data_IF_827579004208
#
_entry.id   IF_827579004208
#
_cell.length_a   1.000
_cell.length_b   1.000
_cell.length_c   1.000
_cell.angle_alpha   90.00
_cell.angle_beta   90.00
_cell.angle_gamma   90.00
#
_symmetry.space_group_name_H-M   'P 1'
#
loop_
_entity.id
_entity.type
_entity.pdbx_description
1 polymer ?
#
# COMPACT_ATOMS: atom_id res chain seq x y z
N UNK A 1 8.82 -9.48 -44.74
CA UNK A 1 7.53 -9.80 -43.75
C UNK A 1 8.05 -9.77 -42.87
N UNK A 2 7.43 -8.60 -41.65
CA UNK A 2 7.77 -7.57 -40.66
C UNK A 2 6.36 -8.25 -40.10
N UNK A 3 6.17 -9.09 -38.54
CA UNK A 3 4.86 -9.39 -37.99
C UNK A 3 4.40 -8.76 -37.32
N UNK A 4 3.33 -8.66 -37.32
CA UNK A 4 1.60 -8.49 -36.87
C UNK A 4 1.89 -8.74 -35.33
N UNK A 5 2.35 -8.14 -34.20
CA UNK A 5 2.59 -8.07 -32.60
C UNK A 5 1.84 -7.19 -32.12
N UNK A 6 1.12 -6.14 -32.29
CA UNK A 6 0.80 -4.75 -31.82
C UNK A 6 -0.69 -4.76 -31.19
N UNK A 7 -1.31 -5.77 -31.79
CA UNK A 7 -3.04 -6.04 -31.63
C UNK A 7 -3.67 -6.59 -30.24
N UNK A 8 -2.94 -7.30 -29.47
CA UNK A 8 -3.06 -8.23 -28.41
C UNK A 8 -2.99 -7.48 -27.22
N UNK A 9 -2.34 -6.57 -26.93
CA UNK A 9 -2.55 -5.94 -25.63
C UNK A 9 -3.16 -4.99 -25.08
N UNK A 10 -4.63 -4.65 -26.44
CA UNK A 10 -5.24 -3.05 -26.01
C UNK A 10 -6.45 -3.92 -25.43
N UNK A 11 -6.31 -5.51 -26.00
CA UNK A 11 -7.67 -6.15 -25.36
C UNK A 11 -7.51 -6.88 -24.00
N UNK A 12 -6.42 -6.79 -23.75
CA UNK A 12 -6.25 -8.01 -22.68
C UNK A 12 -6.75 -6.89 -21.35
N UNK A 13 -6.56 -5.84 -21.80
CA UNK A 13 -6.72 -4.70 -20.53
C UNK A 13 -7.82 -3.87 -20.71
N UNK A 14 -8.90 -4.26 -21.51
CA UNK A 14 -10.50 -4.00 -21.87
C UNK A 14 -11.42 -5.01 -20.59
N UNK A 15 -10.66 -6.46 -20.64
CA UNK A 15 -11.57 -7.01 -19.94
C UNK A 15 -11.59 -7.27 -18.69
N UNK A 16 -10.45 -6.40 -18.34
CA UNK A 16 -10.10 -6.04 -16.56
C UNK A 16 -10.96 -5.45 -16.12
N UNK A 17 -11.11 -4.29 -16.81
CA UNK A 17 -11.49 -3.01 -16.79
C UNK A 17 -13.20 -3.21 -16.34
N UNK A 18 -13.61 -3.96 -17.36
CA UNK A 18 -15.27 -4.10 -17.25
C UNK A 18 -15.68 -4.79 -16.30
N UNK A 19 -14.93 -6.10 -15.73
CA UNK A 19 -15.47 -6.74 -14.42
C UNK A 19 -15.56 -6.20 -13.27
N UNK A 20 -14.19 -5.07 -13.50
CA UNK A 20 -14.12 -4.32 -12.10
C UNK A 20 -14.81 -3.20 -12.05
N UNK A 21 -16.24 -2.38 -12.66
CA UNK A 21 -16.27 -1.38 -12.56
C UNK A 21 -18.11 -2.22 -12.03
N UNK A 22 -18.51 -3.41 -12.30
CA UNK A 22 -19.68 -4.25 -11.58
C UNK A 22 -19.16 -4.69 -10.28
N UNK A 23 -18.12 -5.36 -9.83
CA UNK A 23 -17.58 -5.82 -8.85
C UNK A 23 -17.54 -4.28 -7.40
N UNK A 24 -17.50 -3.78 -7.86
CA UNK A 24 -17.38 -2.17 -7.04
C UNK A 24 -19.22 -1.64 -6.59
N UNK A 25 -19.97 -2.55 -7.28
CA UNK A 25 -21.17 -2.19 -6.85
C UNK A 25 -21.20 -3.57 -5.69
N UNK A 26 -20.60 -4.35 -5.94
CA UNK A 26 -21.06 -5.33 -4.54
C UNK A 26 -20.31 -5.12 -3.04
N UNK A 27 -19.21 -4.51 -3.74
CA UNK A 27 -17.99 -4.19 -2.34
C UNK A 27 -19.24 -3.46 -1.41
N UNK A 28 -20.27 -2.36 -1.65
CA UNK A 28 -20.79 -1.82 -0.54
C UNK A 28 -21.49 -2.09 0.37
N UNK A 29 -21.64 -3.52 0.52
CA UNK A 29 -22.55 -4.36 1.97
C UNK A 29 -22.01 -4.97 3.08
N UNK A 30 -20.22 -4.89 2.39
CA UNK A 30 -20.25 -6.42 3.11
C UNK A 30 -18.51 -5.66 3.78
N UNK A 31 -18.54 -5.14 4.21
CA UNK A 31 -17.22 -4.62 4.92
C UNK A 31 -16.60 -5.79 6.17
N UNK A 32 -15.79 -6.51 5.97
CA UNK A 32 -15.35 -7.32 7.01
C UNK A 32 -13.62 -7.19 6.53
N UNK A 33 -13.11 -8.78 7.46
CA UNK A 33 -11.98 -8.80 7.43
C UNK A 33 -11.33 -9.36 6.83
N UNK A 34 -10.79 -9.85 5.56
CA UNK A 34 -10.38 -10.36 4.72
C UNK A 34 -9.87 -11.75 5.16
N UNK A 35 -10.66 -12.77 4.33
CA UNK A 35 -10.57 -14.00 4.50
C UNK A 35 -8.92 -14.76 4.70
N UNK A 36 -8.63 -14.02 3.29
CA UNK A 36 -7.19 -14.48 3.02
C UNK A 36 -6.42 -13.05 2.77
N UNK A 37 -5.40 -12.46 3.16
CA UNK A 37 -4.53 -11.99 2.56
C UNK A 37 -3.12 -11.55 3.12
N UNK A 38 -2.50 -12.52 2.41
CA UNK A 38 -0.64 -13.33 3.00
C UNK A 38 -0.01 -12.09 2.14
N UNK A 39 -0.49 -11.44 1.35
CA UNK A 39 0.20 -10.41 0.24
C UNK A 39 0.11 -9.59 0.74
N UNK A 40 -1.31 -8.77 1.09
CA UNK A 40 -1.59 -7.82 1.58
C UNK A 40 -1.34 -7.28 2.84
N UNK A 41 -1.52 -8.01 3.91
CA UNK A 41 -1.70 -8.28 5.57
C UNK A 41 -2.38 -7.05 5.72
N UNK A 42 -3.59 -7.00 5.83
CA UNK A 42 -4.73 -6.13 6.10
C UNK A 42 -5.33 -6.76 7.23
N UNK A 43 -5.22 -5.82 8.08
CA UNK A 43 -5.90 -5.90 9.60
C UNK A 43 -7.00 -4.97 10.13
N UNK A 44 -7.55 -4.53 9.25
CA UNK A 44 -9.04 -3.37 9.34
C UNK A 44 -10.03 -3.82 8.67
N UNK A 45 -11.21 -3.20 8.93
CA UNK A 45 -12.42 -2.96 8.13
C UNK A 45 -11.85 -3.08 6.72
N UNK A 46 -12.13 -3.96 5.68
CA UNK A 46 -12.14 -4.04 4.13
C UNK A 46 -13.29 -3.84 3.61
N UNK A 47 -13.20 -3.30 1.90
CA UNK A 47 -13.95 -4.07 1.26
C UNK A 47 -13.30 -5.33 0.49
N UNK A 48 -13.25 -6.53 1.05
CA UNK A 48 -12.55 -7.54 0.56
C UNK A 48 -13.34 -7.97 -1.64
N UNK A 49 -12.49 -8.11 -1.97
CA UNK A 49 -12.65 -9.41 -3.15
C UNK A 49 -12.49 -10.27 -3.08
N UNK A 50 -13.03 -11.52 -3.66
CA UNK A 50 -13.05 -12.59 -3.45
C UNK A 50 -11.35 -13.25 -3.32
N UNK A 51 -11.12 -12.35 -4.54
CA UNK A 51 -9.80 -12.90 -5.33
C UNK A 51 -8.35 -11.62 -5.18
N UNK A 52 -8.74 -10.30 -3.97
CA UNK A 52 -7.83 -9.65 -4.00
C UNK A 52 -6.69 -9.23 -3.75
N UNK A 53 -6.10 -10.33 -3.42
CA UNK A 53 -4.71 -10.63 -2.69
C UNK A 53 -3.94 -10.94 -3.63
N UNK A 54 -4.86 -12.17 -4.52
CA UNK A 54 -4.14 -12.71 -5.70
C UNK A 54 -3.76 -11.76 -6.63
N UNK A 55 -4.66 -10.57 -7.18
CA UNK A 55 -4.54 -9.84 -7.98
C UNK A 55 -3.87 -8.67 -7.81
N UNK A 56 -4.19 -8.08 -6.34
CA UNK A 56 -2.47 -7.43 -6.14
C UNK A 56 -1.42 -8.00 -6.42
N UNK A 57 -1.38 -8.99 -5.86
CA UNK A 57 0.15 -9.64 -5.92
C UNK A 57 0.39 -10.13 -7.66
N UNK A 58 -0.29 -10.16 -8.26
CA UNK A 58 -0.20 -10.39 -9.88
C UNK A 58 -0.21 -9.28 -10.80
N UNK A 59 -0.55 -8.42 -9.88
CA UNK A 59 -0.52 -6.97 -10.41
C UNK A 59 0.87 -6.28 -10.05
N UNK A 60 1.52 -6.63 -9.07
CA UNK A 60 2.61 -6.31 -8.19
C UNK A 60 4.16 -6.82 -9.45
N UNK A 61 3.70 -8.05 -9.39
CA UNK A 61 4.53 -9.11 -10.18
C UNK A 61 4.76 -8.79 -11.83
N UNK A 62 3.71 -7.76 -12.38
CA UNK A 62 3.55 -7.70 -13.88
C UNK A 62 4.34 -6.18 -13.53
N UNK A 63 4.26 -5.25 -13.03
CA UNK A 63 5.28 -4.50 -12.36
C UNK A 63 6.63 -4.41 -12.44
N UNK A 64 7.19 -5.37 -11.81
CA UNK A 64 8.28 -5.84 -11.26
C UNK A 64 9.51 -6.44 -12.37
N UNK A 65 8.70 -6.49 -14.17
CA UNK A 65 9.60 -6.67 -15.04
C UNK A 65 10.00 -5.20 -15.74
N UNK A 66 9.20 -4.21 -14.94
CA UNK A 66 9.40 -2.70 -15.13
C UNK A 66 10.83 -2.27 -14.38
N UNK A 67 11.24 -2.99 -12.94
CA UNK A 67 11.05 -2.29 -11.58
C UNK A 67 13.05 -2.02 -12.29
N UNK A 68 13.11 -0.41 -12.39
CA UNK A 68 14.75 -0.18 -12.36
C UNK A 68 15.36 0.67 -11.33
N UNK A 69 14.18 0.92 -10.22
CA UNK A 69 14.26 1.91 -8.90
C UNK A 69 13.35 1.04 -7.95
N UNK A 70 14.87 1.00 -6.89
CA UNK A 70 14.59 -0.56 -5.88
C UNK A 70 13.63 0.22 -4.99
N UNK A 71 12.70 0.73 -5.13
CA UNK A 71 11.44 1.20 -4.37
C UNK A 71 9.92 0.75 -4.93
N UNK A 72 9.96 0.66 -6.06
CA UNK A 72 8.74 0.71 -6.89
C UNK A 72 7.70 -0.38 -6.40
N UNK A 73 8.38 -1.31 -6.10
CA UNK A 73 7.42 -2.77 -5.46
C UNK A 73 7.01 -2.32 -4.57
N UNK A 74 7.91 -2.05 -3.69
CA UNK A 74 7.02 -1.68 -2.17
C UNK A 74 5.95 -0.75 -2.56
N UNK A 75 6.22 0.40 -2.85
CA UNK A 75 4.96 1.82 -3.31
C UNK A 75 3.63 1.02 -3.96
N UNK A 76 4.29 0.59 -4.87
CA UNK A 76 3.20 -0.34 -5.84
C UNK A 76 2.81 -0.85 -5.24
N UNK A 77 2.99 -1.86 -4.36
CA UNK A 77 2.24 -3.27 -3.53
C UNK A 77 1.22 -2.54 -2.65
N UNK A 78 1.88 -1.48 -2.13
CA UNK A 78 0.77 -0.60 -0.91
C UNK A 78 -0.70 -0.13 -1.97
N UNK A 79 -0.09 0.77 -2.34
CA UNK A 79 -1.00 1.13 -3.83
C UNK A 79 -2.15 0.15 -4.36
N UNK A 80 -1.63 -0.94 -5.05
CA UNK A 80 -2.26 -2.31 -5.32
C UNK A 80 -3.34 -3.23 -4.13
N UNK A 81 -2.27 -3.04 -2.69
CA UNK A 81 -3.75 -3.68 -2.06
C UNK A 81 -4.68 -2.43 -1.04
N UNK A 82 -4.30 -1.29 -1.68
CA UNK A 82 -4.79 -0.12 -1.08
C UNK A 82 -6.35 -0.15 -2.41
N UNK A 83 -5.68 -0.75 -3.62
CA UNK A 83 -7.05 -0.21 -4.20
C UNK A 83 -8.07 -1.81 -4.13
N UNK A 84 -7.14 -2.95 -3.71
CA UNK A 84 -8.51 -4.61 -4.04
C UNK A 84 -8.80 -4.67 -2.51
N UNK A 85 -8.22 -3.89 -1.28
CA UNK A 85 -8.89 -3.65 -0.17
C UNK A 85 -8.53 -2.29 0.45
N UNK A 86 -9.83 -1.70 -0.53
CA UNK A 86 -10.22 -0.32 0.49
C UNK A 86 -10.87 -0.35 1.57
N UNK A 87 -10.64 0.72 2.36
CA UNK A 87 -10.77 0.15 3.69
C UNK A 87 -12.30 1.27 3.82
N UNK A 88 -12.93 0.92 4.73
CA UNK A 88 -13.99 1.27 4.98
C UNK A 88 -14.55 2.05 6.01
N UNK A 89 -15.28 3.27 6.04
CA UNK A 89 -15.55 3.79 7.26
C UNK A 89 -17.27 4.17 7.18
N UNK A 90 -17.59 3.92 8.32
CA UNK A 90 -19.35 4.09 8.10
C UNK A 90 -20.24 3.72 7.03
N UNK A 91 -19.50 2.10 6.78
CA UNK A 91 -19.56 1.15 5.42
C UNK A 91 -19.56 1.76 3.91
N UNK A 92 -18.80 3.10 4.32
CA UNK A 92 -18.51 3.62 2.76
C UNK A 92 -16.98 3.76 2.48
N UNK A 93 -16.74 3.16 1.40
CA UNK A 93 -15.70 2.65 0.60
C UNK A 93 -14.65 4.12 0.94
N UNK A 94 -13.60 4.12 0.96
CA UNK A 94 -12.78 5.16 0.89
C UNK A 94 -11.55 4.98 -0.22
N UNK A 95 -11.76 5.64 -1.64
CA UNK A 95 -11.07 5.52 -2.42
C UNK A 95 -9.68 5.81 -1.83
N UNK A 96 -9.00 5.66 -2.88
CA UNK A 96 -7.56 6.34 -2.98
C UNK A 96 -6.70 7.54 -3.10
N UNK A 97 -6.23 7.95 -2.61
CA UNK A 97 -5.98 9.74 -3.21
C UNK A 97 -5.56 9.47 -4.70
N UNK A 98 -6.05 10.43 -5.30
CA UNK A 98 -5.00 10.65 -6.93
C UNK A 98 -3.21 10.47 -6.70
N UNK A 99 -2.90 11.72 -5.86
CA UNK A 99 -1.79 12.29 -5.39
C UNK A 99 -0.57 10.48 -5.28
N UNK A 100 -1.22 9.85 -4.72
CA UNK A 100 -0.63 8.60 -4.11
C UNK A 100 -0.89 7.44 -5.53
N UNK A 101 -1.49 7.42 -6.11
CA UNK A 101 -1.69 6.71 -7.68
C UNK A 101 -0.64 7.42 -8.17
N UNK A 102 -0.43 8.59 -8.79
CA UNK A 102 0.80 9.39 -9.53
C UNK A 102 2.20 8.69 -9.07
N UNK A 103 2.23 9.04 -7.56
CA UNK A 103 3.30 8.48 -7.10
C UNK A 103 3.79 6.92 -6.91
N UNK A 104 2.72 6.53 -6.72
CA UNK A 104 2.94 4.99 -6.75
C UNK A 104 3.54 4.41 -8.70
N UNK A 105 2.81 5.09 -9.55
CA UNK A 105 3.29 4.98 -10.61
C UNK A 105 4.92 5.47 -11.34
N UNK A 106 5.12 6.33 -10.77
CA UNK A 106 5.78 7.51 -11.02
C UNK A 106 7.52 6.96 -10.64
N UNK A 107 7.11 6.35 -9.44
CA UNK A 107 8.23 5.50 -8.63
C UNK A 107 8.78 4.28 -9.51
N UNK A 108 7.43 4.02 -9.95
CA UNK A 108 7.85 2.43 -10.90
C UNK A 108 8.21 2.87 -12.33
N UNK A 109 9.04 4.30 -12.38
CA UNK A 109 9.72 5.15 -14.05
C UNK A 109 8.25 5.19 -14.86
N UNK A 110 6.88 4.73 -14.69
CA UNK A 110 6.16 6.00 -15.80
C UNK A 110 6.26 7.17 -16.08
N UNK A 111 6.13 7.64 -16.89
CA UNK A 111 6.39 9.25 -17.39
C UNK A 111 4.84 10.24 -16.73
N UNK A 112 4.89 11.10 -16.65
CA UNK A 112 4.07 11.89 -15.77
C UNK A 112 3.08 12.03 -16.94
N UNK A 113 3.03 11.77 -17.57
CA UNK A 113 1.19 11.35 -18.74
C UNK A 113 0.82 10.24 -18.70
N UNK A 114 1.60 9.23 -18.58
CA UNK A 114 1.60 7.91 -18.44
C UNK A 114 0.53 7.95 -16.85
N UNK A 115 1.50 8.34 -16.44
CA UNK A 115 0.45 8.06 -14.48
C UNK A 115 -0.34 8.82 -14.36
N UNK A 116 -0.48 10.23 -14.83
CA UNK A 116 -1.96 11.07 -14.85
C UNK A 116 -3.01 10.11 -16.08
N UNK A 117 -3.07 9.50 -16.58
CA UNK A 117 -3.96 8.80 -17.84
C UNK A 117 -4.28 7.52 -16.81
N UNK A 118 -3.50 6.79 -16.31
CA UNK A 118 -3.85 5.52 -15.86
C UNK A 118 -4.75 5.62 -14.62
N UNK A 119 -4.09 7.18 -13.92
CA UNK A 119 -4.78 7.66 -12.49
C UNK A 119 -6.46 8.14 -12.73
N UNK A 120 -6.65 8.45 -14.02
CA UNK A 120 -7.61 9.30 -14.71
C UNK A 120 -8.53 8.10 -14.61
N UNK A 121 -8.28 6.99 -15.28
CA UNK A 121 -8.81 5.90 -15.32
C UNK A 121 -9.21 4.94 -14.25
N UNK A 122 -8.61 4.81 -13.45
CA UNK A 122 -8.74 4.62 -12.45
C UNK A 122 -9.84 5.58 -11.59
N UNK A 123 -9.81 6.31 -11.59
CA UNK A 123 -10.74 7.42 -10.89
C UNK A 123 -11.83 7.37 -11.41
N UNK A 124 -12.23 7.22 -12.83
CA UNK A 124 -13.67 7.07 -13.55
C UNK A 124 -14.25 6.18 -13.59
N UNK A 125 -13.25 4.86 -12.93
CA UNK A 125 -14.25 3.65 -11.92
C UNK A 125 -14.24 3.33 -10.65
N UNK A 126 -14.01 5.05 -9.61
CA UNK A 126 -14.51 5.14 -8.25
C UNK A 126 -13.26 4.36 -7.52
N UNK A 127 -11.69 3.88 -8.16
CA UNK A 127 -11.06 3.56 -7.19
C UNK A 127 -9.89 4.24 -6.27
N UNK A 128 -9.96 5.43 -7.04
CA UNK A 128 -9.32 6.54 -7.04
C UNK A 128 -9.63 7.86 -7.05
N UNK A 129 -9.58 8.90 -5.78
CA UNK A 129 -10.33 9.80 -5.52
C UNK A 129 -10.36 10.48 -6.77
N UNK A 130 -11.15 12.18 -7.38
CA UNK A 130 -11.09 12.83 -8.29
C UNK A 130 -9.65 13.56 -7.80
N UNK A 131 -9.12 14.63 -8.63
CA UNK A 131 -8.25 15.46 -8.87
C UNK A 131 -8.15 16.57 -7.71
N UNK A 132 -7.66 16.52 -6.56
CA UNK A 132 -7.90 17.60 -5.60
C UNK A 132 -9.31 17.35 -4.23
N UNK A 133 -10.02 16.27 -4.24
CA UNK A 133 -10.29 15.40 -3.52
C UNK A 133 -9.60 15.15 -2.11
N UNK A 134 -10.29 15.55 -0.50
CA UNK A 134 -9.70 15.38 0.30
C UNK A 134 -10.14 13.90 0.73
N UNK A 135 -11.39 13.59 0.91
CA UNK A 135 -12.21 12.72 1.32
C UNK A 135 -11.78 11.39 0.83
N UNK A 136 -10.29 11.34 0.76
CA UNK A 136 -9.46 9.86 0.12
C UNK A 136 -8.61 9.37 1.39
N UNK A 137 -8.02 7.93 1.20
CA UNK A 137 -7.22 7.70 2.06
C UNK A 137 -5.82 7.68 1.67
N UNK A 138 -4.85 8.83 2.24
CA UNK A 138 -3.59 9.09 1.99
C UNK A 138 -2.57 7.07 2.31
N UNK A 139 -1.74 7.27 1.65
CA UNK A 139 -1.19 5.67 1.72
C UNK A 139 0.18 6.70 2.20
N UNK A 140 0.06 6.21 4.01
CA UNK A 140 1.41 6.66 4.51
C UNK A 140 2.23 5.43 4.16
N UNK A 141 3.49 6.01 3.52
CA UNK A 141 4.57 5.12 2.67
C UNK A 141 5.33 5.67 4.25
N UNK A 142 5.26 4.77 5.29
CA UNK A 142 6.21 4.60 6.33
C UNK A 142 7.73 4.11 5.71
N UNK A 143 8.53 5.03 5.16
CA UNK A 143 9.31 4.58 5.03
C UNK A 143 10.09 3.25 5.79
N UNK A 144 10.17 2.41 5.33
CA UNK A 144 10.14 1.16 6.03
C UNK A 144 10.94 1.29 7.29
N UNK A 145 10.41 1.33 8.72
CA UNK A 145 10.30 0.81 9.85
C UNK A 145 9.86 -0.49 9.39
N UNK A 146 10.34 -1.77 9.37
CA UNK A 146 10.02 -2.92 9.66
C UNK A 146 9.69 -3.21 10.69
N UNK A 147 8.47 -3.70 10.62
CA UNK A 147 8.70 -3.82 12.30
C UNK A 147 9.22 -4.80 12.69
N UNK A 148 10.25 -5.79 12.16
CA UNK A 148 11.02 -6.64 12.72
C UNK A 148 12.11 -5.77 13.06
N UNK A 149 12.51 -4.06 12.97
CA UNK A 149 13.59 -3.67 13.65
C UNK A 149 12.74 -2.69 14.48
N UNK A 150 11.35 -2.14 14.71
CA UNK A 150 10.83 -1.29 15.33
C UNK A 150 11.24 -1.83 17.20
N UNK A 151 11.09 -3.42 17.47
CA UNK A 151 11.34 -3.68 18.53
C UNK A 151 13.04 -3.41 19.16
N UNK A 152 13.72 -2.97 18.18
CA UNK A 152 14.84 -2.92 18.79
C UNK A 152 15.02 -1.67 19.72
N UNK A 153 14.56 -0.65 18.88
CA UNK A 153 14.72 0.65 19.27
C UNK A 153 13.66 1.29 20.55
N UNK A 154 12.97 0.09 20.74
CA UNK A 154 12.21 0.22 22.38
C UNK A 154 13.41 -0.57 23.07
N UNK A 155 13.63 -1.43 22.98
CA UNK A 155 14.71 -2.07 23.91
C UNK A 155 16.14 -1.36 24.50
N UNK A 156 16.34 -0.18 23.32
CA UNK A 156 17.49 0.84 23.63
C UNK A 156 17.22 1.80 24.82
N UNK A 157 15.78 2.17 24.53
CA UNK A 157 15.56 3.33 25.45
C UNK A 157 15.57 2.17 27.09
N UNK A 158 15.07 0.98 26.90
CA UNK A 158 15.18 0.66 28.48
C UNK A 158 16.40 0.23 28.87
N UNK A 159 17.78 -0.58 27.83
CA UNK A 159 18.85 -0.57 28.07
C UNK A 159 19.56 0.70 28.69
N UNK A 160 19.64 2.38 28.17
CA UNK A 160 19.80 3.27 28.73
C UNK A 160 19.14 3.66 30.00
N UNK A 161 18.54 3.41 30.53
CA UNK A 161 17.69 2.96 31.80
C UNK A 161 18.52 2.54 33.08
N UNK A 162 18.14 1.26 32.97
CA UNK A 162 19.20 0.53 32.89
C UNK A 162 20.33 0.44 33.74
N UNK A 163 21.30 1.05 32.78
CA UNK A 163 22.92 1.54 32.76
C UNK A 163 22.70 2.99 34.03
N UNK A 164 22.15 3.99 33.47
CA UNK A 164 21.80 4.60 34.52
C UNK A 164 21.65 4.95 35.72
N UNK A 165 20.64 4.18 36.03
CA UNK A 165 20.38 3.51 37.03
C UNK A 165 21.27 2.40 38.19
N UNK A 166 22.01 1.41 37.44
CA UNK A 166 23.49 1.52 37.62
C UNK A 166 24.59 2.17 38.11
N UNK A 167 24.45 3.13 37.16
CA UNK A 167 25.52 3.71 37.54
C UNK A 167 25.40 4.72 38.82
N UNK A 168 24.08 5.36 38.83
CA UNK A 168 23.17 6.16 40.27
C UNK A 168 23.74 5.18 41.66
N UNK A 169 23.52 4.05 41.55
CA UNK A 169 23.40 3.53 42.67
C UNK A 169 24.99 2.61 42.90
N UNK A 170 26.14 2.81 42.18
CA UNK A 170 27.02 2.53 42.25
C UNK A 170 27.56 3.64 42.91
N UNK A 171 27.36 4.97 42.48
CA UNK A 171 28.06 6.14 43.02
C UNK A 171 27.39 6.69 44.27
N UNK A 172 26.13 6.31 44.56
CA UNK A 172 25.31 6.21 46.18
C UNK A 172 26.17 5.56 46.95
N UNK A 173 26.05 4.18 46.19
CA UNK A 173 27.09 3.00 47.59
C UNK A 173 28.03 4.01 47.97
N UNK A 174 29.25 4.13 47.05
CA UNK A 174 30.38 4.80 47.05
C UNK A 174 30.46 5.80 48.22
N UNK A 175 29.60 6.77 47.85
CA UNK A 175 29.31 8.01 49.04
C UNK A 175 28.76 7.58 50.18
N UNK A 176 28.52 6.60 50.44
CA UNK A 176 27.54 6.19 51.75
C UNK A 176 28.73 5.16 52.63
N UNK A 177 30.06 5.25 52.07
CA UNK A 177 30.91 4.04 52.84
C UNK A 177 31.91 4.78 53.85
N UNK A 178 31.86 6.20 53.49
CA UNK A 178 32.55 7.05 54.38
C UNK A 178 32.01 7.62 56.12
#
# INVERSE_FOLDING_TARGET
MRMERTVLLPCILLFAGLHAASAIRFCMANCSLPLTNEFCYVTEDVCAFPTGDIDAKMAVRAMKLQDNAGNCIDYFGKFMCAMYFPPCQFRVIVPVCYNNCLQAYRNCGASRSTAKDRCASLSAVGMVAAKGDSSCRKILIAAALFPDDIIILSTFSFMAFVIVALILFAIWKYRNRE
#
